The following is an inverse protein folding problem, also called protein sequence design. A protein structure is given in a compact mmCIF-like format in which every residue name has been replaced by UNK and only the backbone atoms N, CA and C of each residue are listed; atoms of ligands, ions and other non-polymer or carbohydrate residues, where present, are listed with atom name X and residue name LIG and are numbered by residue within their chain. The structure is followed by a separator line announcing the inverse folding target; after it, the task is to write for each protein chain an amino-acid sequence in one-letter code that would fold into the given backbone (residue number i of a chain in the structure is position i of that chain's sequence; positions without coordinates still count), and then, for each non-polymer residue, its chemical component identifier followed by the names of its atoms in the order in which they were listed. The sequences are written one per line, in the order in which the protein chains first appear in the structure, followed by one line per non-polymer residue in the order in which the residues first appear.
data_IF_466537943145
#
_entry.id   IF_466537943145
#
_cell.length_a   1.000
_cell.length_b   1.000
_cell.length_c   1.000
_cell.angle_alpha   90.00
_cell.angle_beta   90.00
_cell.angle_gamma   90.00
#
_symmetry.space_group_name_H-M   'P 1'
#
loop_
_entity.id
_entity.type
_entity.pdbx_description
1 polymer ?
#
# COMPACT_ATOMS: atom_id res chain seq x y z
N UNK A 1 -12.23 62.59 16.72
CA UNK A 1 -12.45 61.47 15.66
C UNK A 1 -11.43 60.25 16.16
N UNK A 2 -12.06 59.33 17.07
CA UNK A 2 -10.93 58.11 17.20
C UNK A 2 -10.95 57.25 16.37
N UNK A 3 -9.36 56.59 15.72
CA UNK A 3 -9.24 55.93 15.12
C UNK A 3 -8.91 54.26 15.35
N UNK A 4 -10.57 53.93 15.15
CA UNK A 4 -10.60 52.58 15.52
C UNK A 4 -9.59 50.93 14.45
N UNK A 5 -8.40 50.76 14.86
CA UNK A 5 -7.70 50.16 14.62
C UNK A 5 -8.45 48.99 14.52
N UNK A 6 -8.94 48.15 13.67
CA UNK A 6 -9.50 46.69 13.16
C UNK A 6 -8.48 45.39 13.38
N UNK A 7 -8.62 45.06 14.57
CA UNK A 7 -7.67 43.66 14.90
C UNK A 7 -8.42 43.08 14.21
N UNK A 8 -7.61 42.44 12.65
CA UNK A 8 -8.15 41.22 12.42
C UNK A 8 -7.56 40.24 12.92
N UNK A 9 -8.37 39.67 13.23
CA UNK A 9 -8.57 38.53 14.05
C UNK A 9 -8.31 37.25 13.20
N UNK A 10 -7.15 36.77 13.47
CA UNK A 10 -6.54 35.53 12.29
C UNK A 10 -7.29 34.39 13.18
N UNK A 11 -8.37 33.70 11.80
CA UNK A 11 -8.88 32.36 12.44
C UNK A 11 -7.65 31.36 12.63
N UNK A 12 -7.37 31.17 13.82
CA UNK A 12 -6.83 29.70 14.07
C UNK A 12 -7.29 28.68 13.31
N UNK A 13 -6.88 28.43 12.08
CA UNK A 13 -7.59 26.95 11.25
C UNK A 13 -6.91 26.24 11.97
N UNK A 14 -7.94 25.25 12.90
CA UNK A 14 -7.13 24.20 13.31
C UNK A 14 -7.44 23.29 12.25
N UNK A 15 -5.54 22.61 12.23
CA UNK A 15 -4.92 21.48 11.11
C UNK A 15 -6.08 20.34 10.73
N UNK A 16 -6.64 19.79 9.94
CA UNK A 16 -6.88 18.70 9.67
C UNK A 16 -6.02 17.29 9.75
N UNK A 17 -6.70 16.24 9.64
CA UNK A 17 -5.74 15.15 10.62
C UNK A 17 -5.13 14.85 9.54
N UNK A 18 -4.93 15.12 8.28
CA UNK A 18 -4.23 14.65 7.02
C UNK A 18 -2.84 16.24 7.39
N UNK A 19 -3.26 16.80 7.76
CA UNK A 19 -1.88 18.58 7.82
C UNK A 19 -1.47 17.90 9.12
N UNK A 20 -2.07 17.25 10.18
CA UNK A 20 -1.48 16.58 11.75
C UNK A 20 -0.58 15.47 11.17
N UNK A 21 -1.13 14.63 10.51
CA UNK A 21 -0.28 13.09 9.83
C UNK A 21 0.98 13.62 9.28
N UNK A 22 0.99 14.63 7.95
CA UNK A 22 1.88 15.09 7.62
C UNK A 22 2.84 15.70 8.08
N UNK A 23 2.83 16.86 9.06
CA UNK A 23 3.33 17.40 9.54
C UNK A 23 4.26 16.88 10.81
N UNK A 24 3.84 15.56 11.18
CA UNK A 24 4.03 14.80 12.24
C UNK A 24 5.65 14.20 11.44
N UNK A 25 5.05 13.22 10.52
CA UNK A 25 5.96 12.90 9.03
C UNK A 25 7.04 13.94 8.78
N UNK A 26 7.01 15.07 8.25
CA UNK A 26 7.78 15.85 7.79
C UNK A 26 8.80 16.66 9.34
N UNK A 27 8.20 16.34 10.78
CA UNK A 27 9.27 16.23 11.67
C UNK A 27 10.07 15.26 12.25
N UNK A 28 9.55 14.10 12.22
CA UNK A 28 10.08 12.95 12.68
C UNK A 28 10.87 12.37 11.38
N UNK A 29 10.97 12.36 10.27
CA UNK A 29 11.61 11.77 9.52
C UNK A 29 12.96 12.22 9.58
N UNK A 30 13.88 11.50 9.45
CA UNK A 30 15.12 11.36 9.02
C UNK A 30 16.41 10.69 8.67
N UNK A 31 17.42 10.44 8.28
CA UNK A 31 18.35 9.51 7.60
C UNK A 31 17.81 8.24 8.34
N UNK A 32 18.04 8.18 9.93
CA UNK A 32 17.91 7.30 11.10
C UNK A 32 16.79 6.77 10.57
N UNK A 33 15.65 7.36 10.69
CA UNK A 33 14.43 6.98 10.70
C UNK A 33 13.81 6.14 9.61
N UNK A 34 14.24 6.53 8.31
CA UNK A 34 14.15 6.26 7.01
C UNK A 34 14.85 4.94 6.87
N UNK A 35 16.05 4.75 7.67
CA UNK A 35 17.11 3.63 7.29
C UNK A 35 16.64 2.52 8.51
N UNK A 36 16.16 2.54 9.57
CA UNK A 36 15.28 2.07 10.08
C UNK A 36 13.70 1.21 9.16
N UNK A 37 12.92 2.15 8.93
CA UNK A 37 11.89 1.34 8.32
C UNK A 37 12.18 0.53 6.50
N UNK A 38 13.26 1.20 5.70
CA UNK A 38 13.68 0.31 5.18
C UNK A 38 14.88 -0.86 5.57
N UNK A 39 15.15 -0.97 6.76
CA UNK A 39 15.56 -2.54 7.34
C UNK A 39 14.52 -3.18 7.71
N UNK A 40 13.15 -2.47 8.30
CA UNK A 40 12.04 -3.34 8.44
C UNK A 40 11.15 -3.15 7.28
N UNK A 41 11.41 -2.75 6.34
CA UNK A 41 10.51 -3.87 5.04
C UNK A 41 11.58 -4.35 4.21
N UNK A 42 12.77 -4.56 4.57
CA UNK A 42 13.72 -5.81 3.95
C UNK A 42 13.24 -6.62 4.74
N UNK A 43 13.17 -6.79 5.90
CA UNK A 43 12.96 -8.03 6.96
C UNK A 43 11.87 -8.47 6.66
N UNK A 44 10.50 -7.59 6.61
CA UNK A 44 9.48 -8.13 6.26
C UNK A 44 9.50 -8.77 4.43
N UNK A 45 9.94 -8.48 3.80
CA UNK A 45 9.84 -8.87 2.21
C UNK A 45 11.06 -10.35 2.37
N UNK A 46 11.92 -10.40 3.19
CA UNK A 46 12.46 -11.54 3.02
C UNK A 46 12.06 -12.75 4.02
N UNK A 47 11.63 -12.18 5.45
CA UNK A 47 11.37 -13.27 6.26
C UNK A 47 9.92 -13.95 6.47
N UNK A 48 9.06 -12.96 5.45
CA UNK A 48 7.88 -12.92 5.84
C UNK A 48 7.42 -13.07 4.05
N UNK A 49 7.09 -12.20 3.71
CA UNK A 49 6.69 -12.37 2.23
C UNK A 49 7.09 -12.97 1.19
N UNK A 50 8.65 -13.22 1.28
CA UNK A 50 8.69 -14.42 -0.04
C UNK A 50 8.45 -15.80 0.96
N UNK A 51 8.75 -15.65 1.79
CA UNK A 51 8.35 -17.24 2.83
C UNK A 51 6.55 -17.70 2.96
N UNK A 52 5.51 -17.03 2.58
CA UNK A 52 4.01 -16.85 2.40
C UNK A 52 3.49 -17.48 1.21
N UNK A 53 4.64 -16.67 0.39
CA UNK A 53 4.00 -16.89 -1.02
C UNK A 53 4.68 -18.11 -1.78
N UNK A 54 5.34 -18.96 -0.98
CA UNK A 54 5.58 -20.52 -1.63
C UNK A 54 4.49 -21.18 -1.40
N UNK A 55 3.66 -20.78 -0.45
CA UNK A 55 2.49 -21.86 -0.39
C UNK A 55 1.41 -21.76 -1.47
N UNK A 56 1.47 -20.91 -2.37
CA UNK A 56 0.66 -20.76 -3.81
C UNK A 56 1.57 -20.96 -4.78
N UNK A 57 2.80 -21.10 -4.76
CA UNK A 57 3.85 -21.66 -5.97
C UNK A 57 3.68 -22.66 -6.77
N UNK A 58 3.57 -22.70 -8.22
CA UNK A 58 3.27 -23.92 -8.71
C UNK A 58 4.82 -24.07 -9.47
N UNK A 59 5.56 -24.97 -9.73
CA UNK A 59 7.01 -25.42 -10.18
C UNK A 59 6.65 -25.21 -11.96
N UNK A 60 6.90 -24.46 -12.56
CA UNK A 60 7.25 -23.91 -14.01
C UNK A 60 5.84 -23.40 -14.44
N UNK A 61 5.56 -22.76 -13.32
CA UNK A 61 4.30 -22.04 -13.78
C UNK A 61 4.81 -20.23 -14.41
N UNK A 62 3.98 -19.99 -15.57
CA UNK A 62 4.27 -18.93 -16.62
C UNK A 62 3.97 -17.40 -15.71
N UNK A 63 2.93 -17.73 -14.62
CA UNK A 63 2.47 -16.57 -13.79
C UNK A 63 2.96 -17.02 -12.25
N UNK A 64 4.36 -16.57 -11.56
CA UNK A 64 4.62 -16.92 -10.17
C UNK A 64 3.52 -16.16 -9.17
N UNK A 65 3.23 -14.68 -9.53
CA UNK A 65 2.08 -14.24 -8.69
C UNK A 65 1.60 -12.83 -9.53
N UNK A 66 -0.09 -12.76 -9.33
CA UNK A 66 -0.13 -11.56 -10.12
C UNK A 66 0.43 -10.22 -9.75
N UNK A 67 0.43 -9.91 -8.42
CA UNK A 67 0.37 -8.45 -7.82
C UNK A 67 2.19 -8.36 -8.38
N UNK A 68 2.65 -9.28 -8.94
CA UNK A 68 4.60 -8.88 -8.93
C UNK A 68 4.68 -8.60 -10.59
N UNK A 69 3.44 -8.78 -11.59
CA UNK A 69 3.09 -8.96 -12.70
C UNK A 69 3.21 -7.23 -13.51
N UNK A 70 3.75 -6.99 -14.56
CA UNK A 70 3.05 -5.47 -15.06
C UNK A 70 2.00 -5.34 -15.76
N UNK A 71 1.28 -5.70 -14.52
CA UNK A 71 -0.61 -5.34 -15.45
C UNK A 71 -1.40 -7.10 -15.18
N UNK A 72 -2.24 -7.35 -15.23
CA UNK A 72 -3.35 -8.65 -15.46
C UNK A 72 -4.49 -8.33 -16.11
N UNK A 73 -5.08 -9.21 -16.11
CA UNK A 73 -6.40 -8.96 -17.05
C UNK A 73 -6.81 -10.55 -16.72
N UNK A 74 -8.21 -10.16 -17.13
CA UNK A 74 -9.21 -11.34 -16.38
C UNK A 74 -8.27 -12.84 -16.60
N UNK A 75 -7.94 -12.87 -18.42
CA UNK A 75 -7.26 -14.31 -18.70
C UNK A 75 -5.99 -14.64 -17.97
N UNK A 76 -5.17 -13.65 -17.30
CA UNK A 76 -3.99 -14.23 -16.93
C UNK A 76 -4.71 -14.35 -15.11
N UNK A 77 -5.64 -13.92 -14.49
CA UNK A 77 -6.11 -14.32 -13.21
C UNK A 77 -6.61 -15.70 -13.54
N UNK A 78 -7.26 -15.84 -14.16
CA UNK A 78 -7.87 -17.59 -14.58
C UNK A 78 -6.66 -18.21 -15.12
N UNK A 79 -5.96 -17.86 -15.69
CA UNK A 79 -4.27 -18.85 -16.26
C UNK A 79 -3.91 -19.47 -14.51
N UNK A 80 -3.64 -17.92 -14.07
CA UNK A 80 -3.27 -18.38 -12.76
C UNK A 80 -4.29 -19.26 -11.80
N UNK A 81 -5.21 -19.06 -11.72
CA UNK A 81 -5.62 -19.57 -10.62
C UNK A 81 -6.33 -21.18 -11.04
N UNK A 82 -6.33 -21.46 -12.46
CA UNK A 82 -6.57 -22.77 -12.99
C UNK A 82 -5.35 -23.69 -12.74
N UNK A 83 -4.03 -23.46 -12.34
CA UNK A 83 -3.00 -24.13 -12.06
C UNK A 83 -2.86 -24.68 -11.17
N UNK A 84 -3.48 -24.74 -9.57
CA UNK A 84 -3.59 -24.08 -8.35
C UNK A 84 -4.72 -25.09 -7.80
N UNK A 85 -4.48 -25.55 -6.98
CA UNK A 85 -5.20 -26.60 -6.03
C UNK A 85 -6.06 -25.24 -5.11
N UNK A 86 -7.38 -25.84 -5.04
CA UNK A 86 -7.61 -24.89 -4.01
C UNK A 86 -7.15 -24.63 -2.54
N UNK A 87 -6.53 -25.46 -2.01
CA UNK A 87 -5.83 -25.30 -0.71
C UNK A 87 -4.54 -24.32 -1.17
N UNK A 88 -4.35 -23.93 -2.50
CA UNK A 88 -3.12 -22.74 -2.70
C UNK A 88 -4.08 -21.63 -3.19
N UNK A 89 -5.02 -22.18 -3.34
CA UNK A 89 -6.12 -20.45 -3.93
C UNK A 89 -6.64 -19.95 -2.37
N UNK A 90 -6.65 -20.88 -1.44
CA UNK A 90 -7.19 -20.25 -0.45
C UNK A 90 -5.64 -19.95 0.25
N UNK A 91 -4.47 -20.45 0.37
CA UNK A 91 -3.44 -19.70 0.74
C UNK A 91 -3.00 -18.60 -0.22
N UNK A 92 -3.04 -18.43 -1.11
CA UNK A 92 -3.31 -17.25 -1.96
C UNK A 92 -4.13 -16.06 -1.87
N UNK A 93 -5.75 -16.29 -1.37
CA UNK A 93 -6.49 -15.41 -0.84
C UNK A 93 -5.47 -14.75 0.60
N UNK A 94 -5.30 -15.38 1.50
CA UNK A 94 -4.74 -15.20 3.28
C UNK A 94 -3.54 -14.39 2.77
N UNK A 95 -2.69 -14.42 1.73
CA UNK A 95 -1.49 -13.55 1.39
C UNK A 95 -2.00 -12.03 1.40
N UNK A 96 -3.00 -12.22 0.12
CA UNK A 96 -3.33 -11.09 -0.37
C UNK A 96 -3.90 -10.01 0.84
N UNK A 97 -5.17 -10.84 1.49
CA UNK A 97 -5.35 -10.08 2.66
C UNK A 97 -4.56 -9.78 3.82
N UNK A 98 -3.88 -10.35 4.34
CA UNK A 98 -3.00 -10.42 5.25
C UNK A 98 -1.80 -9.97 4.72
N UNK A 99 -1.05 -10.63 4.53
CA UNK A 99 0.73 -10.64 4.11
C UNK A 99 0.96 -9.24 3.19
N UNK A 100 0.72 -9.45 2.32
CA UNK A 100 0.88 -8.74 1.41
C UNK A 100 0.18 -6.94 1.83
N UNK A 101 -1.35 -7.13 2.00
CA UNK A 101 -1.55 -6.13 2.77
C UNK A 101 -0.83 -4.85 3.58
N UNK A 102 -0.28 -6.01 4.85
CA UNK A 102 0.59 -5.46 5.37
C UNK A 102 2.40 -4.89 4.89
N UNK A 103 2.47 -5.63 4.04
CA UNK A 103 3.60 -5.26 3.23
C UNK A 103 3.32 -3.98 2.44
N UNK A 104 2.15 -3.31 2.21
CA UNK A 104 1.91 -2.35 1.36
C UNK A 104 1.66 -0.87 2.31
N UNK A 105 1.57 -1.12 3.30
CA UNK A 105 1.42 -0.16 4.60
C UNK A 105 2.84 -0.24 5.00
N UNK A 106 3.61 -1.42 5.05
CA UNK A 106 5.05 -1.14 5.55
C UNK A 106 6.16 -0.21 4.91
N UNK A 107 5.77 -0.83 3.51
CA UNK A 107 6.43 0.02 2.76
C UNK A 107 6.15 1.55 2.05
N UNK A 108 4.71 1.62 2.08
CA UNK A 108 4.60 2.89 2.35
C UNK A 108 4.65 3.54 3.48
N UNK A 109 4.56 3.94 4.56
CA UNK A 109 5.15 4.18 5.62
C UNK A 109 7.22 4.66 5.35
N UNK A 110 7.44 3.90 5.06
CA UNK A 110 9.04 3.72 4.25
C UNK A 110 9.21 4.74 3.61
N UNK A 111 8.49 4.89 2.38
CA UNK A 111 8.05 6.39 1.24
C UNK A 111 7.71 7.26 2.07
N UNK A 112 6.61 7.59 2.70
CA UNK A 112 6.31 8.65 3.66
C UNK A 112 7.48 8.92 4.01
N UNK A 113 8.45 8.02 5.03
CA UNK A 113 9.15 8.40 5.62
C UNK A 113 10.49 9.48 4.43
N UNK A 114 10.90 8.79 3.75
CA UNK A 114 12.17 9.26 2.59
C UNK A 114 11.37 10.37 1.73
N UNK A 115 10.50 10.65 1.35
CA UNK A 115 9.38 11.78 0.46
C UNK A 115 9.20 12.79 1.51
N UNK A 116 9.23 12.60 2.93
CA UNK A 116 9.45 13.38 4.14
C UNK A 116 10.47 14.07 4.17
N UNK A 117 12.13 13.70 4.27
CA UNK A 117 12.99 13.93 4.17
C UNK A 117 13.53 14.91 2.92
N UNK A 118 13.19 14.18 1.67
CA UNK A 118 13.59 14.94 0.27
C UNK A 118 12.57 16.39 0.48
N UNK A 119 11.70 16.12 0.74
CA UNK A 119 10.83 17.20 0.77
C UNK A 119 10.75 18.51 1.77
N UNK A 120 11.67 17.78 2.85
CA UNK A 120 11.28 18.60 4.29
C UNK A 120 11.72 19.84 4.23
N UNK A 121 12.64 20.33 3.36
CA UNK A 121 12.51 22.08 3.01
C UNK A 121 11.60 22.89 2.24
N UNK A 122 10.94 22.35 1.58
CA UNK A 122 9.45 22.32 1.24
C UNK A 122 8.54 22.30 1.73
N UNK A 123 8.31 21.83 3.06
CA UNK A 123 7.09 21.36 3.87
C UNK A 123 6.18 22.21 4.10
N UNK A 124 6.46 23.40 3.79
CA UNK A 124 5.60 24.72 4.24
C UNK A 124 4.64 25.57 2.74
N UNK A 125 4.92 24.82 1.76
CA UNK A 125 4.82 24.86 -0.20
C UNK A 125 3.85 23.82 -0.26
N UNK A 126 4.52 22.29 0.22
CA UNK A 126 3.97 21.11 -0.17
C UNK A 126 3.37 20.56 1.20
N UNK A 127 2.44 20.95 1.88
CA UNK A 127 1.82 20.87 2.82
C UNK A 127 1.44 19.63 3.35
N UNK A 128 1.12 18.49 2.22
CA UNK A 128 0.55 16.99 2.49
C UNK A 128 1.87 16.19 1.57
N UNK A 129 1.75 16.60 0.68
CA UNK A 129 2.74 15.94 -0.41
C UNK A 129 3.44 14.24 -0.31
N UNK A 130 4.20 15.00 1.01
CA UNK A 130 4.89 13.48 1.69
C UNK A 130 3.92 12.03 2.11
N UNK A 131 2.31 12.73 2.13
CA UNK A 131 1.63 11.55 2.56
C UNK A 131 1.14 10.34 1.20
N UNK A 132 1.52 11.52 -0.09
CA UNK A 132 1.05 10.85 -1.57
C UNK A 132 1.53 9.30 -1.25
N UNK A 133 2.80 8.72 -1.03
CA UNK A 133 2.59 7.41 -0.99
C UNK A 133 1.17 6.25 -0.25
N UNK A 134 0.77 7.11 0.57
CA UNK A 134 -0.26 6.28 1.19
C UNK A 134 -1.28 6.13 0.32
N UNK A 135 -1.42 7.41 -0.84
CA UNK A 135 -2.65 6.60 -1.98
C UNK A 135 -2.38 5.54 -2.60
N UNK A 136 -1.13 5.09 -2.75
CA UNK A 136 -0.45 3.44 -3.40
C UNK A 136 -1.03 2.58 -2.72
N UNK A 137 -1.00 2.68 -0.91
CA UNK A 137 -1.24 1.59 -0.68
C UNK A 137 -3.01 1.60 -0.59
N UNK A 138 -3.39 2.08 -0.64
CA UNK A 138 -4.81 2.46 -1.09
C UNK A 138 -5.48 1.14 -2.58
N UNK A 139 -4.48 1.72 -3.00
CA UNK A 139 -4.92 0.75 -4.53
C UNK A 139 -4.06 -0.33 -4.77
N UNK A 140 -2.68 -0.72 -3.51
CA UNK A 140 -2.82 -2.38 -3.22
C UNK A 140 -3.71 -2.80 -2.57
N UNK A 141 -4.11 -2.09 -1.62
CA UNK A 141 -5.21 -3.03 -1.21
C UNK A 141 -6.52 -2.96 -2.10
N UNK A 142 -6.74 -1.64 -2.59
CA UNK A 142 -8.14 -2.35 -3.63
C UNK A 142 -7.85 -3.64 -4.74
N UNK A 143 -6.70 -3.54 -4.98
CA UNK A 143 -5.77 -5.17 -5.70
C UNK A 143 -5.89 -6.25 -4.77
N UNK A 144 -5.45 -6.03 -3.70
CA UNK A 144 -5.30 -7.14 -3.56
C UNK A 144 -6.66 -7.91 -2.82
N UNK A 145 -7.46 -7.30 -2.09
CA UNK A 145 -8.93 -7.23 -1.93
C UNK A 145 -9.93 -7.77 -3.05
N UNK A 146 -9.63 -7.41 -4.50
CA UNK A 146 -10.49 -7.65 -5.67
C UNK A 146 -9.90 -8.70 -6.18
N UNK A 147 -8.60 -9.20 -5.96
CA UNK A 147 -7.52 -10.74 -6.43
C UNK A 147 -8.62 -11.71 -5.47
N UNK A 148 -8.66 -11.53 -3.85
CA UNK A 148 -9.34 -12.41 -2.93
C UNK A 148 -10.46 -12.80 -3.16
N UNK A 149 -11.02 -11.59 -3.51
CA UNK A 149 -13.12 -11.83 -3.80
C UNK A 149 -13.30 -12.54 -5.20
N UNK A 150 -12.25 -12.28 -6.18
CA UNK A 150 -12.32 -13.37 -7.50
C UNK A 150 -11.75 -14.48 -6.66
N UNK A 151 -10.59 -15.08 -6.81
CA UNK A 151 -10.44 -16.10 -6.28
C UNK A 151 -11.03 -16.93 -5.32
N UNK A 152 -12.00 -16.17 -4.49
CA UNK A 152 -13.11 -16.95 -3.67
C UNK A 152 -14.68 -17.40 -4.74
N UNK A 153 -14.68 -16.49 -5.43
CA UNK A 153 -15.78 -17.00 -6.86
C UNK A 153 -15.35 -17.86 -7.53
N UNK A 154 -13.91 -17.60 -7.76
CA UNK A 154 -13.44 -19.29 -8.69
C UNK A 154 -13.70 -20.37 -7.85
N UNK A 155 -13.46 -20.69 -6.71
CA UNK A 155 -13.52 -21.83 -5.82
C UNK A 155 -15.15 -21.95 -5.64
N UNK A 156 -15.79 -20.79 -5.77
CA UNK A 156 -17.17 -21.37 -5.53
C UNK A 156 -17.82 -22.25 -7.00
N UNK A 157 -17.68 -21.27 -8.11
CA UNK A 157 -17.87 -21.27 -9.51
C UNK A 157 -17.19 -22.07 -10.51
N UNK A 158 -15.94 -22.25 -10.56
CA UNK A 158 -14.94 -22.65 -10.93
C UNK A 158 -14.38 -21.60 -12.29
N UNK A 159 -15.04 -20.31 -12.27
CA UNK A 159 -14.97 -19.46 -13.05
C UNK A 159 -14.71 -17.91 -12.10
N UNK A 160 -14.44 -16.83 -12.99
CA UNK A 160 -14.76 -15.42 -12.71
C UNK A 160 -15.54 -15.07 -13.60
N UNK A 161 -16.57 -13.60 -13.04
CA UNK A 161 -17.20 -12.93 -13.75
C UNK A 161 -16.26 -11.80 -14.97
N UNK A 162 -17.02 -11.51 -16.02
CA UNK A 162 -16.20 -10.77 -16.80
C UNK A 162 -16.42 -9.34 -17.17
N UNK A 163 -17.19 -9.11 -15.62
CA UNK A 163 -17.20 -7.50 -15.53
C UNK A 163 -16.42 -7.12 -14.25
N UNK A 164 -15.50 -6.70 -14.44
CA UNK A 164 -14.79 -5.68 -13.87
C UNK A 164 -13.71 -4.66 -14.86
#
# INVERSE_FOLDING_TARGET
MSSKRTESKNPSRKSGPLSRASRFFYTKSNLITALLATSVFAGYLLFFLTGKGKAFEVANSSVKSLGTSLGFGQAEILAFLTERSDQMINAYINFNQVWDSLFALIYGVMYVAWVSILFKPYSQKFKVLNLLPFAQVLFDWFENFSLAALSKQYLAEGTISSST
#
